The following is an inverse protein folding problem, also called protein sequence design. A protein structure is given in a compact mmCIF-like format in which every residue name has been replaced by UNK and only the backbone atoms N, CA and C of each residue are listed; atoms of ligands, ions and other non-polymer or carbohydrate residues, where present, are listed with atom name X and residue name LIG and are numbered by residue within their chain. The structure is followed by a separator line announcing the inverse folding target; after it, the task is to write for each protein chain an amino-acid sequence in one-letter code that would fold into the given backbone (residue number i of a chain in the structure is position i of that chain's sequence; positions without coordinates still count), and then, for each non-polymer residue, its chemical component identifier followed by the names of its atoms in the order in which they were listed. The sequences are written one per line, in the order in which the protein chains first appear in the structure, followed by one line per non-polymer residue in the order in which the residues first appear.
data_IF_539546070663
#
_entry.id   IF_539546070663
#
_cell.length_a   1.000
_cell.length_b   1.000
_cell.length_c   1.000
_cell.angle_alpha   90.00
_cell.angle_beta   90.00
_cell.angle_gamma   90.00
#
_symmetry.space_group_name_H-M   'P 1'
#
loop_
_entity.id
_entity.type
_entity.pdbx_description
1 polymer ?
#
# COMPACT_ATOMS: atom_id res chain seq x y z
N UNK A 1 9.39 -41.03 -3.36
CA UNK A 1 8.59 -40.31 -4.26
C UNK A 1 7.61 -39.83 -2.78
N UNK A 2 7.60 -38.98 -2.29
CA UNK A 2 7.56 -37.24 -3.30
C UNK A 2 8.34 -36.23 -2.39
N UNK A 3 9.71 -35.55 -3.07
CA UNK A 3 9.63 -34.39 -2.46
C UNK A 3 8.86 -33.27 -2.53
N UNK A 4 8.21 -32.61 -1.84
CA UNK A 4 7.06 -31.53 -1.63
C UNK A 4 8.05 -30.51 -1.85
N UNK A 5 8.56 -30.25 -2.82
CA UNK A 5 8.87 -28.50 -2.59
C UNK A 5 8.40 -27.55 -1.97
N UNK A 6 9.34 -26.68 -0.50
CA UNK A 6 8.85 -25.45 -0.33
C UNK A 6 8.51 -24.93 -1.34
N UNK A 7 6.67 -24.46 -1.39
CA UNK A 7 6.07 -23.59 -1.88
C UNK A 7 7.02 -22.31 -1.67
N UNK A 8 7.73 -21.89 -2.89
CA UNK A 8 8.29 -20.34 -2.81
C UNK A 8 7.08 -19.65 -2.05
N UNK A 9 6.38 -19.39 -1.50
CA UNK A 9 5.97 -18.08 -0.37
C UNK A 9 7.34 -17.32 -1.01
N UNK A 10 7.54 -17.15 -2.22
CA UNK A 10 8.52 -15.67 -2.61
C UNK A 10 8.26 -14.81 -1.24
N UNK A 11 9.25 -14.36 -0.71
CA UNK A 11 9.30 -13.39 0.26
C UNK A 11 8.94 -12.21 -0.26
N UNK A 12 8.14 -11.91 -0.87
CA UNK A 12 7.53 -10.59 -1.00
C UNK A 12 7.43 -9.75 0.39
N UNK A 13 8.30 -9.15 0.58
CA UNK A 13 8.41 -8.15 1.60
C UNK A 13 6.51 -8.21 2.12
N UNK A 14 5.75 -8.32 3.31
CA UNK A 14 4.77 -8.71 3.80
C UNK A 14 3.83 -7.40 3.72
N UNK A 15 3.51 -6.92 2.62
CA UNK A 15 2.56 -5.76 2.03
C UNK A 15 1.11 -6.00 3.06
N UNK A 16 0.79 -6.62 3.93
CA UNK A 16 -0.21 -7.07 4.42
C UNK A 16 -0.33 -6.10 5.76
N UNK A 17 -1.01 -5.48 6.25
CA UNK A 17 -1.21 -4.13 7.16
C UNK A 17 -1.92 -3.03 7.15
N UNK A 18 -1.28 -2.26 7.97
CA UNK A 18 -2.07 -0.83 7.75
C UNK A 18 -0.74 0.35 7.75
N UNK A 19 -1.02 0.81 6.87
CA UNK A 19 0.47 1.60 6.33
C UNK A 19 0.07 3.22 6.42
N UNK A 20 0.24 4.19 6.92
CA UNK A 20 0.04 5.73 7.32
C UNK A 20 1.14 5.95 5.49
N UNK A 21 0.32 6.65 4.95
CA UNK A 21 0.92 7.41 3.25
C UNK A 21 1.41 8.83 3.82
N UNK A 22 2.77 9.00 3.64
CA UNK A 22 3.32 10.18 3.34
C UNK A 22 3.97 10.67 2.19
N UNK A 23 2.96 11.80 1.84
CA UNK A 23 3.30 12.40 0.31
C UNK A 23 4.96 13.16 0.11
N UNK A 24 6.02 11.94 -0.55
CA UNK A 24 7.48 13.00 -0.61
C UNK A 24 7.16 13.78 -1.90
N UNK A 25 6.49 13.61 -2.51
CA UNK A 25 6.93 14.83 -3.90
C UNK A 25 5.43 14.74 -5.07
N UNK A 26 5.59 15.63 -5.63
CA UNK A 26 4.82 15.78 -7.46
C UNK A 26 3.54 16.69 -7.01
N UNK A 27 2.54 15.91 -8.16
CA UNK A 27 0.97 16.25 -7.96
C UNK A 27 0.66 15.94 -6.89
N UNK A 28 0.50 15.48 -5.98
CA UNK A 28 -0.50 14.29 -5.38
C UNK A 28 -0.62 15.61 -4.23
N UNK A 29 -2.06 15.54 -4.24
CA UNK A 29 -2.76 16.40 -3.14
C UNK A 29 -2.16 15.95 -2.05
N UNK A 30 -2.50 17.29 -1.31
CA UNK A 30 -2.07 16.99 0.58
C UNK A 30 -2.75 15.27 1.39
N UNK A 31 -2.12 14.54 0.92
CA UNK A 31 -2.46 12.96 1.83
C UNK A 31 -2.44 13.31 3.04
N UNK A 32 -3.16 14.15 3.68
CA UNK A 32 -3.21 14.60 4.91
C UNK A 32 -4.08 13.56 5.14
N UNK A 33 -3.96 12.60 6.48
CA UNK A 33 -4.50 11.17 7.02
C UNK A 33 -5.14 10.32 5.94
N UNK A 34 -4.15 9.88 4.87
CA UNK A 34 -4.16 8.91 4.28
C UNK A 34 -3.48 7.58 4.41
N UNK A 35 -4.74 6.36 5.01
CA UNK A 35 -3.72 5.43 5.24
C UNK A 35 -4.20 4.05 3.96
N UNK A 36 -3.74 3.26 4.17
CA UNK A 36 -4.00 2.26 2.99
C UNK A 36 -4.24 0.90 4.39
N UNK A 37 -4.77 -0.13 3.84
CA UNK A 37 -5.26 -1.51 4.81
C UNK A 37 -4.73 -2.39 3.23
N UNK A 38 -4.17 -3.52 3.28
CA UNK A 38 -3.75 -4.69 2.51
C UNK A 38 -3.54 -5.47 3.38
N UNK A 39 -4.83 -6.54 2.49
CA UNK A 39 -4.96 -8.04 2.88
C UNK A 39 -4.88 -9.03 1.42
N UNK A 40 -3.96 -9.61 1.30
CA UNK A 40 -3.62 -10.78 0.51
C UNK A 40 -2.95 -9.48 -1.33
N UNK A 41 -4.32 -10.11 -1.81
CA UNK A 41 -4.19 -9.40 -3.33
C UNK A 41 -5.06 -8.40 -3.09
N UNK A 42 -5.74 -7.75 -1.86
CA UNK A 42 -6.44 -6.92 -2.20
C UNK A 42 -6.14 -5.73 -1.06
N UNK A 43 -6.42 -4.34 -0.96
CA UNK A 43 -6.75 -2.95 -0.32
C UNK A 43 -7.63 -2.08 -0.64
N UNK A 44 -7.56 -1.24 0.86
CA UNK A 44 -8.34 0.16 0.77
C UNK A 44 -7.50 0.96 0.89
N UNK A 45 -7.57 2.50 -0.06
CA UNK A 45 -6.73 3.66 0.50
C UNK A 45 -7.98 4.35 1.18
N UNK A 46 -8.04 4.34 2.64
CA UNK A 46 -8.80 5.31 3.38
C UNK A 46 -8.21 6.72 3.22
N UNK A 47 -9.12 7.33 3.38
CA UNK A 47 -8.64 8.92 3.35
C UNK A 47 -10.12 9.99 4.28
N UNK A 48 -9.64 9.92 5.49
CA UNK A 48 -10.86 10.78 6.18
C UNK A 48 -12.36 9.64 6.21
N UNK A 49 -13.53 10.50 6.35
CA UNK A 49 -14.57 9.84 6.30
C UNK A 49 -15.26 9.18 5.00
N UNK A 50 -14.43 9.30 3.63
CA UNK A 50 -14.75 9.44 2.28
C UNK A 50 -15.15 7.54 2.25
N UNK A 51 -15.96 6.87 1.26
CA UNK A 51 -15.23 5.80 1.66
C UNK A 51 -14.10 5.14 0.41
N UNK A 52 -13.99 4.51 1.47
CA UNK A 52 -12.40 4.15 1.13
C UNK A 52 -12.36 3.05 -0.33
N UNK A 53 -10.92 3.67 -0.99
CA UNK A 53 -10.96 3.71 -2.29
C UNK A 53 -10.17 2.59 -2.77
N UNK A 54 -10.76 1.43 -3.20
CA UNK A 54 -10.32 -0.32 -3.35
C UNK A 54 -9.49 -0.47 -4.26
N UNK A 55 -8.45 -1.32 -4.55
CA UNK A 55 -7.12 -1.57 -4.92
C UNK A 55 -7.00 -3.06 -5.41
N UNK A 56 -6.32 -3.73 -6.04
CA UNK A 56 -5.45 -4.98 -5.61
C UNK A 56 -4.30 -4.74 -5.63
N UNK A 57 -3.53 -5.52 -5.24
CA UNK A 57 -2.32 -5.89 -5.29
C UNK A 57 -1.53 -7.04 -5.81
N UNK A 58 -0.84 -6.35 -6.98
CA UNK A 58 0.23 -7.30 -7.72
C UNK A 58 1.66 -7.37 -7.81
N UNK A 59 1.84 -8.04 -6.71
CA UNK A 59 3.22 -8.10 -6.43
C UNK A 59 3.53 -6.93 -5.26
N UNK A 60 4.44 -5.66 -6.11
CA UNK A 60 4.66 -4.03 -5.61
C UNK A 60 3.35 -3.43 -6.48
N UNK A 61 3.07 -3.62 -6.86
CA UNK A 61 2.36 -3.01 -7.89
C UNK A 61 0.75 -2.61 -7.13
N UNK A 62 -0.19 -1.42 -7.06
CA UNK A 62 -1.16 -1.45 -6.61
C UNK A 62 -1.80 -0.91 -7.40
N UNK A 63 -2.95 -1.69 -8.35
CA UNK A 63 -3.90 -1.16 -9.66
C UNK A 63 -5.19 -0.58 -8.50
N UNK A 64 -5.74 0.51 -8.13
CA UNK A 64 -7.18 1.00 -8.19
C UNK A 64 -8.56 0.57 -9.18
N UNK A 65 -9.01 0.53 -8.55
CA UNK A 65 -10.24 -0.25 -9.33
C UNK A 65 -11.09 0.58 -9.44
N UNK A 66 -12.39 0.68 -9.99
CA UNK A 66 -13.53 1.91 -10.99
C UNK A 66 -14.06 1.91 -9.63
N UNK A 67 -14.34 3.89 -9.72
CA UNK A 67 -14.02 4.49 -11.23
C UNK A 67 -12.55 5.26 -11.64
N UNK A 68 -11.54 4.61 -10.48
CA UNK A 68 -10.35 5.65 -10.40
C UNK A 68 -9.13 4.20 -11.14
N UNK A 69 -9.94 3.20 -11.82
CA UNK A 69 -8.56 2.36 -12.46
C UNK A 69 -7.33 2.99 -13.47
N UNK A 70 -7.44 4.15 -13.78
CA UNK A 70 -6.23 4.64 -14.24
C UNK A 70 -5.39 4.64 -13.48
N UNK A 71 -5.53 4.71 -11.83
CA UNK A 71 -4.46 4.85 -10.69
C UNK A 71 -3.13 3.46 -10.91
N UNK A 72 -2.27 4.06 -10.51
CA UNK A 72 -1.39 2.53 -9.86
C UNK A 72 -0.23 3.03 -9.47
N UNK A 73 -0.07 2.66 -7.97
CA UNK A 73 1.01 3.07 -7.89
C UNK A 73 1.99 1.69 -7.67
N UNK A 74 3.19 1.76 -7.55
CA UNK A 74 4.15 1.16 -7.63
C UNK A 74 5.45 1.21 -6.11
N UNK A 75 5.48 0.12 -5.58
CA UNK A 75 6.38 -0.17 -4.49
C UNK A 75 7.45 -0.24 -4.87
N UNK A 76 8.54 0.21 -3.59
CA UNK A 76 9.97 -0.01 -4.04
C UNK A 76 10.27 -0.21 -2.27
N UNK A 77 10.87 -1.78 -1.99
CA UNK A 77 11.01 -2.38 -0.59
C UNK A 77 11.66 -0.77 0.06
N UNK A 78 11.84 -0.58 1.52
CA UNK A 78 12.71 0.67 2.53
C UNK A 78 13.00 0.31 3.77
N UNK A 79 13.74 0.41 4.39
CA UNK A 79 13.91 0.32 5.60
C UNK A 79 12.84 0.57 6.61
N UNK A 80 12.45 -0.03 6.84
CA UNK A 80 10.76 -0.01 7.85
C UNK A 80 9.66 0.28 7.06
N UNK A 81 9.71 0.29 5.72
CA UNK A 81 8.66 0.68 4.61
C UNK A 81 8.66 0.28 3.68
N UNK A 82 7.99 0.64 2.64
CA UNK A 82 7.84 1.06 1.39
C UNK A 82 8.22 2.07 0.73
N UNK A 83 8.99 3.07 -0.36
CA UNK A 83 8.87 3.82 -1.23
C UNK A 83 7.97 3.81 -2.27
N UNK A 84 6.80 4.83 -2.66
CA UNK A 84 5.89 4.30 -3.53
C UNK A 84 5.80 5.57 -4.57
N UNK A 85 5.55 5.39 -5.89
CA UNK A 85 5.87 6.34 -7.27
C UNK A 85 4.09 5.82 -7.34
N UNK A 86 3.55 7.11 -7.56
CA UNK A 86 2.16 7.35 -8.19
C UNK A 86 2.20 7.72 -9.76
N UNK A 87 1.37 6.37 -10.53
CA UNK A 87 1.07 6.65 -12.00
C UNK A 87 -0.28 6.82 -12.12
N UNK A 88 -0.79 7.84 -13.09
CA UNK A 88 -2.03 8.04 -13.91
C UNK A 88 -2.18 7.83 -15.00
N UNK A 89 -2.34 6.75 -15.88
CA UNK A 89 -2.25 6.45 -17.50
C UNK A 89 -0.85 6.35 -17.80
N UNK A 90 0.17 5.73 -16.98
CA UNK A 90 1.26 5.63 -17.16
C UNK A 90 2.25 7.24 -16.91
N UNK A 91 1.63 8.05 -16.67
CA UNK A 91 2.43 9.00 -15.74
C UNK A 91 2.73 9.02 -14.76
N UNK A 92 4.10 9.30 -14.59
CA UNK A 92 4.47 9.14 -12.36
C UNK A 92 3.87 10.65 -12.25
N UNK A 93 3.09 11.16 -11.32
CA UNK A 93 2.89 12.01 -11.40
C UNK A 93 2.83 12.67 -9.59
N UNK A 94 3.31 11.91 -8.43
CA UNK A 94 4.40 11.82 -7.33
C UNK A 94 4.49 10.47 -6.53
N UNK A 95 5.09 11.34 -5.59
CA UNK A 95 5.97 9.96 -4.68
C UNK A 95 5.34 10.37 -3.01
N UNK A 96 5.37 8.93 -2.75
CA UNK A 96 4.97 8.81 -1.05
C UNK A 96 5.89 7.80 -0.86
N UNK A 97 5.51 7.79 0.63
CA UNK A 97 6.47 6.62 1.41
C UNK A 97 5.20 6.37 2.38
N UNK A 98 5.27 4.53 2.41
CA UNK A 98 4.17 4.05 3.59
C UNK A 98 5.16 3.59 4.77
N UNK A 99 4.39 4.15 5.60
CA UNK A 99 5.13 3.94 6.63
C UNK A 99 4.11 2.57 7.50
N UNK A 100 4.95 1.88 8.48
CA UNK A 100 3.95 0.48 8.88
C UNK A 100 3.44 1.31 10.07
N UNK A 101 1.96 1.55 10.09
CA UNK A 101 0.63 1.40 11.56
C UNK A 101 1.06 0.43 11.98
N UNK A 102 2.34 0.13 12.84
CA UNK A 102 2.03 -0.84 13.95
C UNK A 102 0.51 -0.72 14.80
N UNK A 103 0.01 -2.01 14.56
CA UNK A 103 -1.23 -2.11 15.18
C UNK A 103 -1.17 -1.36 16.69
N UNK A 104 -1.31 -0.49 16.99
CA UNK A 104 -1.43 0.16 18.30
C UNK A 104 -1.88 -0.77 19.40
N UNK A 105 -0.95 -1.77 20.12
CA UNK A 105 -1.29 -2.24 21.32
C UNK A 105 -2.10 -0.56 22.21
N UNK A 106 -3.59 -1.20 22.50
CA UNK A 106 -4.20 -0.32 23.60
C UNK A 106 -3.47 0.00 24.87
N UNK A 107 -2.47 0.51 24.71
CA UNK A 107 -2.09 0.88 26.14
C UNK A 107 -3.29 1.21 27.30
N UNK A 108 -4.39 0.44 27.36
CA UNK A 108 -4.77 0.48 28.08
C UNK A 108 -3.94 -0.32 29.42
N UNK A 109 -3.08 0.05 30.12
CA UNK A 109 -2.26 0.33 31.58
C UNK A 109 -1.85 1.82 32.21
N UNK A 110 -2.85 2.45 33.19
CA UNK A 110 -3.15 2.27 34.38
C UNK A 110 -4.47 3.13 34.75
#
# INVERSE_FOLDING_TARGET
MQRSAPRETDAAPQLDGHWAVERRGGLLPPLIGVRKRIAGDRGVTVVGPLPGVPFRVHGLELRYEAPLSGFVDRLVPEVGGFSGRAFFHGFEYGTFALTKLERGERGVRS
#
